data_IF_521716249087
#
_entry.id   IF_521716249087
#
_cell.length_a   1.000
_cell.length_b   1.000
_cell.length_c   1.000
_cell.angle_alpha   90.00
_cell.angle_beta   90.00
_cell.angle_gamma   90.00
#
_symmetry.space_group_name_H-M   'P 1'
#
loop_
_entity.id
_entity.type
_entity.pdbx_description
1 polymer ?
#
# COMPACT_ATOMS: atom_id res chain seq x y z
N UNK A 1 -8.82 13.24 -21.75
CA UNK A 1 -8.14 12.65 -21.10
C UNK A 1 -8.99 12.49 -20.06
N UNK A 2 -9.03 10.77 -19.67
CA UNK A 2 -9.43 10.74 -18.04
C UNK A 2 -8.91 11.56 -16.96
N UNK A 3 -9.84 11.91 -16.10
CA UNK A 3 -9.05 12.38 -14.78
C UNK A 3 -8.21 12.11 -14.17
N UNK A 4 -6.92 12.05 -13.92
CA UNK A 4 -5.89 11.10 -12.86
C UNK A 4 -6.07 11.74 -11.25
N UNK A 5 -5.60 11.34 -10.54
CA UNK A 5 -6.10 11.32 -8.92
C UNK A 5 -4.53 11.59 -8.97
N UNK A 6 -4.53 12.98 -8.24
CA UNK A 6 -3.39 14.27 -8.13
C UNK A 6 -2.81 13.60 -6.82
N UNK A 7 -1.26 13.09 -6.63
CA UNK A 7 -1.16 13.36 -4.96
C UNK A 7 0.76 13.64 -5.50
N UNK A 8 1.04 13.90 -4.36
CA UNK A 8 2.28 13.92 -4.13
C UNK A 8 3.56 12.58 -3.54
N UNK A 9 4.34 12.71 -3.63
CA UNK A 9 5.92 12.19 -2.86
C UNK A 9 6.98 13.05 -1.94
N UNK A 10 7.05 12.85 -1.06
CA UNK A 10 7.96 13.91 -0.16
C UNK A 10 8.94 12.98 0.90
N UNK A 11 10.03 13.15 1.17
CA UNK A 11 10.83 12.59 2.32
C UNK A 11 10.64 12.99 3.17
N UNK A 12 10.49 13.99 3.62
CA UNK A 12 10.53 14.49 5.09
C UNK A 12 9.19 14.87 5.62
N UNK A 13 9.10 14.28 6.85
CA UNK A 13 7.93 14.00 7.18
C UNK A 13 6.63 15.15 7.02
N UNK A 14 5.23 14.18 6.99
CA UNK A 14 4.25 15.52 6.85
C UNK A 14 3.87 15.65 8.74
N UNK A 15 3.45 16.88 9.17
CA UNK A 15 2.47 17.24 9.98
C UNK A 15 0.97 16.95 9.88
N UNK A 16 0.22 16.69 10.43
CA UNK A 16 -0.94 17.31 10.45
C UNK A 16 -1.51 17.99 9.68
N UNK A 17 -1.20 19.48 10.06
CA UNK A 17 -1.49 20.48 9.13
C UNK A 17 -1.23 20.80 8.46
N UNK A 18 0.34 20.59 8.12
CA UNK A 18 0.81 20.35 6.74
C UNK A 18 -0.12 19.30 5.84
N UNK A 19 -0.19 17.78 5.70
CA UNK A 19 -1.33 16.95 5.22
C UNK A 19 -2.86 17.38 5.17
N UNK A 20 -3.17 18.03 6.22
CA UNK A 20 -4.58 18.86 5.71
C UNK A 20 -4.57 19.98 4.45
N UNK A 21 -3.37 20.99 4.63
CA UNK A 21 -3.62 21.81 3.83
C UNK A 21 -2.79 20.73 1.82
N UNK A 22 -2.17 19.97 2.29
CA UNK A 22 -2.23 19.28 0.99
C UNK A 22 -3.31 18.64 0.48
N UNK A 23 -4.50 18.36 1.59
CA UNK A 23 -5.35 17.66 0.74
C UNK A 23 -6.57 18.55 0.14
N UNK A 24 -6.75 19.98 1.11
CA UNK A 24 -7.28 20.90 0.46
C UNK A 24 -7.06 21.22 -1.06
N UNK A 25 -5.76 21.16 -0.89
CA UNK A 25 -5.02 21.93 -2.38
C UNK A 25 -5.00 20.25 -3.59
N UNK A 26 -6.07 19.59 -3.45
CA UNK A 26 -6.47 18.87 -4.41
C UNK A 26 -5.91 17.48 -4.16
N UNK A 27 -4.68 17.09 -3.31
CA UNK A 27 -4.20 15.90 -3.19
C UNK A 27 -4.69 14.97 -2.85
N UNK A 28 -4.90 13.95 -2.98
CA UNK A 28 -5.35 11.94 -2.90
C UNK A 28 -4.61 11.57 -2.46
N UNK A 29 -3.21 11.34 -2.55
CA UNK A 29 -2.44 10.07 -2.02
C UNK A 29 -1.40 11.07 -2.19
N UNK A 30 -0.25 10.15 -0.60
CA UNK A 30 1.09 10.33 -0.64
C UNK A 30 2.11 9.48 -0.92
N UNK A 31 2.88 9.56 -1.51
CA UNK A 31 4.32 8.31 -1.30
C UNK A 31 4.93 8.38 -0.29
N UNK A 32 5.31 7.78 0.87
CA UNK A 32 5.99 8.14 2.04
C UNK A 32 6.45 6.53 2.18
N UNK A 33 8.20 6.91 2.92
CA UNK A 33 9.32 6.22 2.74
C UNK A 33 9.15 5.01 4.24
N UNK A 34 8.95 4.02 3.95
CA UNK A 34 9.51 2.91 4.74
C UNK A 34 10.69 2.28 5.04
N UNK A 35 11.66 3.03 5.76
CA UNK A 35 13.53 2.91 5.82
C UNK A 35 13.59 2.73 7.39
N UNK A 36 14.24 1.94 7.54
CA UNK A 36 14.40 1.87 8.98
C UNK A 36 14.67 3.09 9.84
N UNK A 37 14.79 3.31 11.20
CA UNK A 37 14.69 4.41 11.95
C UNK A 37 16.41 4.80 12.25
N UNK A 38 17.39 4.10 11.58
CA UNK A 38 18.59 5.25 10.80
C UNK A 38 18.54 6.25 10.54
N UNK A 39 17.00 6.28 9.39
CA UNK A 39 17.25 6.83 8.20
C UNK A 39 15.98 7.91 8.90
N UNK A 40 15.57 8.44 9.93
CA UNK A 40 15.03 8.74 10.81
C UNK A 40 13.83 10.07 9.92
N UNK A 41 14.95 10.93 9.14
CA UNK A 41 14.85 12.06 8.15
C UNK A 41 13.67 12.08 7.70
N UNK A 42 14.12 10.79 6.75
CA UNK A 42 12.75 10.54 5.72
C UNK A 42 11.71 9.51 6.02
N UNK A 43 11.72 8.80 7.18
CA UNK A 43 10.74 7.62 7.75
C UNK A 43 9.49 7.72 8.18
N UNK A 44 8.30 6.69 7.38
CA UNK A 44 7.14 7.03 7.87
C UNK A 44 6.86 6.20 8.74
N UNK A 45 5.93 7.13 10.15
CA UNK A 45 5.90 6.71 11.16
C UNK A 45 4.19 6.42 11.39
N UNK A 46 3.83 5.74 12.10
CA UNK A 46 2.23 5.26 12.36
C UNK A 46 1.58 6.58 12.74
N UNK A 47 1.88 7.80 13.63
CA UNK A 47 1.24 9.08 13.81
C UNK A 47 1.13 10.05 12.52
N UNK A 48 2.07 9.72 11.49
CA UNK A 48 2.32 10.59 10.58
C UNK A 48 1.22 9.99 9.56
N UNK A 49 1.03 8.87 9.35
CA UNK A 49 0.15 7.94 8.41
C UNK A 49 -1.47 8.21 8.89
N UNK A 50 -1.46 7.95 10.34
CA UNK A 50 -2.63 8.66 11.25
C UNK A 50 -3.01 9.76 10.12
N UNK A 51 -2.68 11.19 10.85
CA UNK A 51 -2.38 12.46 10.32
C UNK A 51 -2.92 12.89 8.96
N UNK A 52 -1.92 12.06 8.12
CA UNK A 52 -2.15 11.74 6.34
C UNK A 52 -3.80 11.10 5.88
N UNK A 53 -4.24 9.94 6.68
CA UNK A 53 -5.34 9.76 6.54
C UNK A 53 -6.64 10.66 7.10
N UNK A 54 -6.41 11.24 8.11
CA UNK A 54 -7.69 12.07 8.97
C UNK A 54 -7.49 12.97 7.79
N UNK A 55 -6.55 13.65 7.19
CA UNK A 55 -6.79 14.49 6.27
C UNK A 55 -7.64 14.01 5.00
N UNK A 56 -7.79 12.90 4.91
CA UNK A 56 -8.58 12.28 3.68
C UNK A 56 -7.90 11.57 2.89
N UNK A 57 -6.72 12.05 2.72
CA UNK A 57 -5.59 11.20 1.51
C UNK A 57 -5.21 9.94 1.71
N UNK A 58 -4.57 9.14 1.09
CA UNK A 58 -4.16 7.66 0.86
C UNK A 58 -2.81 7.49 0.86
N UNK A 59 -1.47 6.52 1.17
CA UNK A 59 -0.84 6.68 1.29
C UNK A 59 -0.35 5.29 0.11
N UNK A 60 0.83 5.50 -0.39
CA UNK A 60 1.79 4.69 -1.11
C UNK A 60 3.28 4.43 -0.64
N UNK A 61 3.66 3.45 -0.14
CA UNK A 61 4.81 3.05 0.73
C UNK A 61 5.89 2.52 -0.67
N UNK A 62 6.84 3.21 -0.24
CA UNK A 62 8.31 3.25 -0.88
C UNK A 62 9.42 3.22 -0.38
N UNK A 63 9.95 1.96 -0.46
CA UNK A 63 11.84 2.01 0.05
C UNK A 63 12.75 2.45 -0.65
N UNK A 64 13.82 2.55 -0.20
CA UNK A 64 14.99 3.68 -0.87
C UNK A 64 15.65 3.85 0.24
N UNK A 65 16.78 2.54 0.68
CA UNK A 65 18.01 2.55 0.97
C UNK A 65 19.41 3.90 0.39
N UNK A 66 19.66 3.59 -0.74
CA UNK A 66 19.67 4.80 -1.70
C UNK A 66 20.16 4.75 -2.87
N UNK A 67 20.07 5.72 -3.81
CA UNK A 67 20.07 5.43 -5.43
C UNK A 67 20.01 4.62 -5.87
N UNK A 68 21.30 3.97 -6.30
CA UNK A 68 21.91 2.50 -6.34
C UNK A 68 21.66 1.45 -6.00
N UNK A 69 21.10 1.31 -4.64
CA UNK A 69 21.33 0.07 -3.76
C UNK A 69 20.83 -1.68 -4.28
N UNK A 70 19.41 -1.04 -5.32
CA UNK A 70 19.18 -2.41 -6.23
C UNK A 70 20.16 -2.68 -7.01
N UNK A 71 21.36 -2.46 -7.15
CA UNK A 71 22.73 -2.68 -8.07
C UNK A 71 23.39 -3.71 -7.64
N UNK A 72 23.07 -4.24 -6.08
CA UNK A 72 23.67 -5.23 -5.13
C UNK A 72 22.53 -6.29 -5.36
N UNK A 73 22.04 -6.54 -6.19
CA UNK A 73 21.23 -7.54 -6.61
C UNK A 73 20.27 -8.51 -5.20
N UNK A 74 20.16 -9.78 -5.37
CA UNK A 74 19.76 -10.50 -4.13
C UNK A 74 19.91 -10.06 -3.01
N UNK A 75 20.97 -9.72 -2.57
CA UNK A 75 21.61 -10.03 -1.30
C UNK A 75 21.02 -8.67 -0.94
N UNK A 76 21.08 -7.14 -1.43
CA UNK A 76 20.19 -5.94 -0.77
C UNK A 76 18.61 -6.19 -1.15
N UNK A 77 18.60 -7.01 -1.82
CA UNK A 77 16.76 -6.97 -2.11
C UNK A 77 16.05 -7.95 -1.03
N UNK A 78 16.73 -9.32 -0.50
CA UNK A 78 16.72 -9.70 0.91
C UNK A 78 17.09 -8.62 2.14
N UNK A 79 18.08 -8.01 2.47
CA UNK A 79 18.17 -6.98 3.56
C UNK A 79 16.74 -6.27 3.26
N UNK A 80 16.50 -5.48 2.16
CA UNK A 80 15.82 -4.45 1.99
C UNK A 80 14.08 -4.84 2.24
N UNK A 81 13.94 -6.24 1.91
CA UNK A 81 12.76 -6.59 1.38
C UNK A 81 12.09 -6.69 3.51
N UNK A 82 13.45 -7.64 3.99
CA UNK A 82 13.12 -7.98 5.50
C UNK A 82 12.79 -6.34 6.21
N UNK A 83 13.51 -5.68 5.65
CA UNK A 83 13.74 -3.64 6.35
C UNK A 83 12.30 -2.86 6.43
N UNK A 84 11.80 -3.13 5.26
CA UNK A 84 10.68 -2.93 4.41
C UNK A 84 9.27 -3.42 5.27
N UNK A 85 9.49 -4.89 5.60
CA UNK A 85 7.93 -5.73 6.34
C UNK A 85 8.14 -5.36 7.23
N UNK A 86 9.53 -5.02 8.30
CA UNK A 86 9.25 -4.77 9.19
C UNK A 86 8.65 -3.72 9.42
N UNK A 87 8.68 -2.47 9.06
CA UNK A 87 8.86 -1.52 9.28
C UNK A 87 6.79 -0.97 8.96
N UNK A 88 6.58 -2.23 7.39
CA UNK A 88 5.04 -2.14 7.37
C UNK A 88 4.49 -2.85 8.60
N UNK A 89 4.67 -3.92 8.60
CA UNK A 89 4.01 -4.14 10.51
C UNK A 89 4.00 -3.58 11.32
N UNK A 90 5.17 -2.88 12.11
CA UNK A 90 5.07 -1.70 12.94
C UNK A 90 4.27 -0.94 12.32
N UNK A 91 4.16 0.22 11.42
CA UNK A 91 2.92 0.96 11.24
C UNK A 91 1.97 0.47 11.21
N UNK A 92 1.21 -0.45 10.72
CA UNK A 92 0.40 -1.23 10.46
C UNK A 92 -0.34 -1.28 9.00
N UNK A 93 0.10 -1.29 8.48
CA UNK A 93 0.06 -1.08 6.85
C UNK A 93 -0.64 -2.25 6.37
N UNK A 94 -1.94 -2.14 6.20
CA UNK A 94 -2.47 -3.59 5.66
C UNK A 94 -2.11 -4.50 5.01
N UNK A 95 -2.28 -5.20 4.69
CA UNK A 95 -2.32 -6.51 3.64
C UNK A 95 -3.06 -6.25 2.67
N UNK A 96 -2.14 -6.75 1.08
CA UNK A 96 -3.01 -6.78 0.16
C UNK A 96 -2.60 -5.58 -0.72
N UNK A 97 -1.24 -4.57 0.33
CA UNK A 97 -0.99 -3.34 -0.14
C UNK A 97 -0.29 -3.24 -1.05
N UNK A 98 0.30 -2.29 -1.65
CA UNK A 98 2.06 -2.02 -2.23
C UNK A 98 2.97 -1.36 -1.43
N UNK A 99 3.93 -2.25 -1.65
CA UNK A 99 5.58 -1.57 -1.75
C UNK A 99 6.25 -1.71 -2.30
N UNK A 100 6.87 -0.05 -3.07
CA UNK A 100 7.96 0.10 -4.30
C UNK A 100 8.99 0.00 -3.77
N UNK A 101 10.00 -0.31 -4.54
CA UNK A 101 11.46 0.11 -4.47
C UNK A 101 12.33 0.77 -5.17
N UNK A 102 12.46 1.65 -4.98
CA UNK A 102 13.54 2.64 -6.04
C UNK A 102 14.66 2.15 -6.77
N UNK A 103 14.12 2.09 -7.99
CA UNK A 103 15.65 2.52 -9.34
C UNK A 103 15.68 3.94 -9.67
N UNK A 104 16.74 4.52 -8.54
CA UNK A 104 16.32 5.74 -8.61
C UNK A 104 17.58 6.74 -9.22
N UNK A 105 17.84 6.24 -10.42
CA UNK A 105 18.99 6.23 -11.22
C UNK A 105 18.61 6.18 -13.06
N UNK A 106 19.52 6.76 -13.91
CA UNK A 106 19.52 6.08 -15.22
C UNK A 106 19.81 4.82 -15.47
N UNK A 107 19.14 3.94 -15.47
CA UNK A 107 19.10 2.23 -15.05
C UNK A 107 19.57 1.92 -16.48
N UNK A 108 20.56 1.38 -17.26
CA UNK A 108 20.68 0.78 -18.34
C UNK A 108 20.25 -0.88 -18.30
N UNK A 109 20.37 -1.58 -19.74
CA UNK A 109 20.36 -2.47 -20.31
C UNK A 109 20.94 -3.84 -19.10
N UNK A 110 22.40 -3.46 -19.16
CA UNK A 110 23.28 -4.01 -18.00
C UNK A 110 22.76 -4.52 -16.41
N UNK A 111 21.98 -3.52 -15.99
CA UNK A 111 21.08 -3.26 -14.70
C UNK A 111 19.90 -4.20 -14.64
N UNK A 112 19.43 -4.48 -15.29
CA UNK A 112 18.41 -5.24 -15.43
C UNK A 112 18.66 -6.53 -14.73
N UNK A 113 19.29 -7.13 -14.93
CA UNK A 113 19.23 -8.60 -13.96
C UNK A 113 19.40 -8.34 -12.31
N UNK A 114 20.41 -7.40 -12.44
CA UNK A 114 20.24 -7.28 -10.91
C UNK A 114 19.07 -6.74 -10.24
N UNK A 115 18.35 -5.77 -10.79
CA UNK A 115 17.47 -4.75 -10.69
C UNK A 115 16.22 -6.12 -10.40
N UNK A 116 16.04 -6.90 -11.23
CA UNK A 116 15.22 -8.29 -11.34
C UNK A 116 15.60 -9.37 -9.73
N UNK A 117 16.50 -9.56 -9.76
CA UNK A 117 17.27 -10.38 -8.66
C UNK A 117 17.13 -9.85 -7.32
N UNK A 118 16.83 -8.23 -7.57
CA UNK A 118 16.75 -7.72 -5.75
C UNK A 118 15.57 -7.57 -5.81
N UNK A 119 14.30 -7.08 -6.73
CA UNK A 119 13.17 -7.26 -6.76
C UNK A 119 12.24 -8.41 -5.80
N UNK A 120 12.57 -9.74 -6.98
CA UNK A 120 12.56 -11.18 -6.42
C UNK A 120 12.57 -11.42 -5.32
N UNK A 121 14.05 -11.41 -4.82
CA UNK A 121 14.45 -11.34 -3.54
C UNK A 121 13.40 -10.15 -1.99
N UNK A 122 13.33 -9.08 -2.66
CA UNK A 122 12.43 -8.65 -1.53
C UNK A 122 10.99 -9.07 -1.57
N UNK A 123 10.57 -9.94 -2.85
CA UNK A 123 9.10 -9.93 -2.75
C UNK A 123 9.30 -11.14 -1.69
N UNK A 124 10.04 -12.17 -1.23
CA UNK A 124 10.09 -13.26 -0.62
C UNK A 124 9.82 -13.08 0.67
N UNK A 125 10.38 -11.78 1.30
CA UNK A 125 10.60 -10.96 2.57
C UNK A 125 9.23 -10.51 3.09
N UNK A 126 8.65 -10.24 1.73
CA UNK A 126 6.92 -9.46 1.72
C UNK A 126 5.42 -10.34 1.94
N UNK A 127 5.37 -11.12 2.99
CA UNK A 127 4.58 -12.07 2.69
C UNK A 127 3.31 -11.20 2.89
N UNK A 128 2.14 -11.18 2.05
CA UNK A 128 0.91 -10.59 2.25
C UNK A 128 0.96 -9.24 1.66
N UNK A 129 2.24 -8.60 0.92
CA UNK A 129 2.07 -7.26 0.18
C UNK A 129 2.64 -7.50 -1.30
N UNK A 130 1.94 -6.74 -2.15
CA UNK A 130 2.42 -6.37 -3.33
C UNK A 130 3.96 -5.98 -3.67
N UNK A 131 4.94 -6.51 -4.57
CA UNK A 131 5.79 -5.34 -5.00
C UNK A 131 5.87 -4.58 -6.01
N UNK A 132 6.44 -3.40 -5.97
CA UNK A 132 5.91 -2.66 -6.75
C UNK A 132 7.68 -1.99 -7.35
N UNK A 133 8.01 -1.33 -8.35
CA UNK A 133 9.13 -0.52 -8.83
C UNK A 133 9.03 0.41 -8.97
N UNK A 134 9.87 0.96 -8.44
CA UNK A 134 9.71 3.08 -8.93
C UNK A 134 11.25 2.75 -9.81
N UNK A 135 10.69 3.91 -11.06
CA UNK A 135 11.95 4.20 -12.22
C UNK A 135 12.01 4.50 -13.28
N UNK A 136 12.65 4.86 -14.33
CA UNK A 136 12.53 5.08 -15.51
C UNK A 136 11.50 4.06 -16.43
N UNK A 137 10.97 4.49 -17.41
CA UNK A 137 10.19 3.29 -18.49
C UNK A 137 11.06 2.62 -18.84
N UNK A 138 12.50 2.75 -18.86
CA UNK A 138 12.88 1.35 -19.47
C UNK A 138 12.78 0.18 -18.41
N UNK A 139 13.08 0.92 -17.22
CA UNK A 139 13.08 -0.26 -15.68
C UNK A 139 11.41 -0.77 -15.75
N UNK A 140 10.26 0.06 -16.03
CA UNK A 140 8.92 -0.46 -15.87
C UNK A 140 8.83 -1.63 -16.77
N UNK A 141 8.85 -0.93 -17.80
CA UNK A 141 8.79 -1.90 -19.37
C UNK A 141 9.24 -3.10 -18.89
N UNK A 142 10.88 -2.93 -18.83
CA UNK A 142 11.26 -4.62 -18.74
C UNK A 142 11.14 -5.20 -17.23
N UNK A 143 10.73 -4.62 -16.29
CA UNK A 143 10.17 -5.77 -15.09
C UNK A 143 9.14 -5.96 -15.60
N UNK A 144 8.13 -5.26 -15.83
CA UNK A 144 6.87 -5.57 -16.16
C UNK A 144 6.97 -6.98 -17.04
N UNK A 145 8.08 -6.62 -18.79
CA UNK A 145 7.85 -7.68 -19.43
C UNK A 145 8.41 -9.21 -18.79
N UNK A 146 9.00 -9.22 -17.84
CA UNK A 146 9.85 -10.31 -16.83
C UNK A 146 8.82 -10.81 -15.82
N UNK A 147 7.62 -9.78 -15.61
CA UNK A 147 7.09 -10.71 -14.84
C UNK A 147 8.19 -10.55 -13.07
N UNK A 148 8.75 -9.42 -13.10
CA UNK A 148 9.50 -9.31 -11.65
C UNK A 148 9.02 -8.37 -10.37
N UNK A 149 7.90 -8.13 -10.72
CA UNK A 149 6.95 -7.57 -9.67
C UNK A 149 5.42 -7.00 -10.58
N UNK A 150 4.30 -6.63 -9.43
CA UNK A 150 3.15 -6.21 -10.28
C UNK A 150 2.57 -4.71 -9.88
N UNK A 151 3.51 -3.82 -9.61
CA UNK A 151 3.16 -2.25 -9.42
C UNK A 151 4.16 -1.50 -9.90
N UNK A 152 3.52 -0.52 -10.99
CA UNK A 152 4.89 0.08 -11.43
C UNK A 152 4.50 1.60 -10.94
N UNK A 153 5.35 1.91 -10.25
CA UNK A 153 5.78 3.71 -10.41
C UNK A 153 6.94 4.45 -11.37
N UNK A 154 6.45 4.68 -12.58
CA UNK A 154 7.55 5.76 -13.38
C UNK A 154 7.65 6.82 -13.41
N UNK A 155 8.45 7.36 -13.19
CA UNK A 155 9.28 8.57 -13.50
C UNK A 155 9.22 9.47 -14.55
N UNK A 156 9.39 10.73 -14.72
CA UNK A 156 9.41 11.30 -16.10
C UNK A 156 11.17 11.46 -16.02
N UNK A 157 11.79 11.37 -15.20
CA UNK A 157 13.24 11.51 -15.37
C UNK A 157 13.49 10.18 -16.31
N UNK A 158 14.96 10.19 -16.99
CA UNK A 158 15.23 9.27 -17.65
C UNK A 158 14.55 8.72 -18.54
N UNK A 159 12.98 9.00 -18.79
CA UNK A 159 11.98 8.72 -19.50
C UNK A 159 11.55 8.91 -20.95
N UNK A 160 12.29 10.34 -21.36
CA UNK A 160 12.71 10.60 -22.44
C UNK A 160 11.14 11.03 -23.18
N UNK A 161 10.08 11.57 -22.27
CA UNK A 161 8.84 12.00 -22.46
C UNK A 161 7.81 10.91 -22.81
N UNK A 162 8.39 9.14 -22.63
CA UNK A 162 7.34 8.09 -22.84
C UNK A 162 6.80 7.93 -21.31
N UNK A 163 5.69 7.45 -21.28
CA UNK A 163 4.67 6.72 -20.44
C UNK A 163 4.15 5.42 -20.76
N UNK A 164 4.48 3.86 -20.04
CA UNK A 164 4.17 2.67 -19.89
C UNK A 164 2.89 2.70 -19.49
N UNK A 165 1.79 2.06 -20.53
CA UNK A 165 0.67 1.18 -20.19
C UNK A 165 0.65 0.79 -18.82
N UNK A 166 1.53 -0.03 -18.83
CA UNK A 166 1.48 -0.51 -17.12
C UNK A 166 2.02 0.17 -15.99
N UNK A 167 2.14 1.35 -16.12
CA UNK A 167 2.52 2.21 -14.58
C UNK A 167 1.06 2.24 -14.33
N UNK A 168 1.06 2.41 -12.84
CA UNK A 168 0.32 2.23 -11.68
C UNK A 168 -0.03 3.77 -11.30
N UNK A 169 1.67 4.16 -11.49
CA UNK A 169 1.99 5.66 -11.10
C UNK A 169 2.88 6.46 -12.02
N UNK A 170 2.75 7.83 -12.36
CA UNK A 170 3.83 8.69 -12.44
C UNK A 170 4.17 9.94 -11.66
N UNK A 171 5.30 9.71 -11.55
CA UNK A 171 6.05 11.23 -11.00
C UNK A 171 6.27 12.12 -12.26
N UNK A 172 5.50 13.51 -12.62
CA UNK A 172 5.67 14.20 -13.76
C UNK A 172 6.10 15.68 -13.44
N UNK A 173 6.88 15.72 -12.24
CA UNK A 173 7.12 16.97 -11.87
C UNK A 173 8.18 16.61 -10.52
N UNK A 174 9.37 16.92 -10.24
CA UNK A 174 10.04 17.41 -9.27
C UNK A 174 10.32 18.80 -8.78
N UNK A 175 10.44 18.74 -7.20
CA UNK A 175 11.63 19.86 -6.84
C UNK A 175 10.48 21.37 -6.58
N UNK A 176 8.90 20.61 -6.38
CA UNK A 176 7.99 21.59 -5.97
C UNK A 176 7.76 22.10 -4.68
N UNK A 177 6.54 23.30 -4.36
CA UNK A 177 6.61 23.44 -3.52
C UNK A 177 5.22 23.66 -2.88
N UNK A 178 5.02 22.92 -2.18
CA UNK A 178 3.06 22.94 -1.47
C UNK A 178 3.06 22.93 -0.24
N UNK A 179 2.39 23.90 0.41
CA UNK A 179 2.05 24.13 1.79
C UNK A 179 3.28 24.26 2.53
N UNK A 180 4.55 25.36 1.86
CA UNK A 180 5.57 25.45 2.79
C UNK A 180 6.47 24.06 2.70
N UNK A 181 6.63 22.85 1.95
CA UNK A 181 6.92 21.35 2.09
C UNK A 181 7.09 20.76 0.42
N UNK A 182 8.24 20.97 0.44
CA UNK A 182 8.95 19.80 -0.74
C UNK A 182 8.95 18.82 -1.26
N UNK A 183 8.12 18.71 -1.75
CA UNK A 183 7.01 17.52 -2.93
C UNK A 183 7.77 17.37 -4.74
N UNK A 184 7.19 16.29 -4.81
CA UNK A 184 7.22 16.09 -6.36
C UNK A 184 5.65 15.49 -6.77
N UNK A 185 5.46 15.71 -7.76
CA UNK A 185 3.77 15.98 -8.41
C UNK A 185 3.63 14.54 -8.83
N UNK A 186 3.11 13.41 -8.34
CA UNK A 186 2.67 12.53 -9.23
C UNK A 186 0.95 12.59 -9.43
N UNK A 187 0.48 11.35 -9.84
CA UNK A 187 -0.38 10.77 -11.28
C UNK A 187 -0.87 9.29 -10.57
N UNK A 188 -1.99 9.34 -9.66
CA UNK A 188 -2.33 7.85 -10.07
C UNK A 188 -3.04 7.13 -11.30
N UNK A 189 -2.83 6.26 -11.69
CA UNK A 189 -3.20 6.04 -13.21
C UNK A 189 -3.78 4.92 -13.04
N UNK A 190 -4.19 4.21 -11.84
CA UNK A 190 -5.28 2.80 -11.66
C UNK A 190 -4.37 1.14 -10.49
N UNK A 191 -4.64 1.16 -10.07
CA UNK A 191 -4.10 -0.51 -9.16
C UNK A 191 -2.99 0.46 -8.10
N UNK A 192 -2.67 1.57 -7.49
CA UNK A 192 -1.22 2.04 -7.45
C UNK A 192 -1.01 1.23 -5.81
N UNK A 193 -1.75 0.36 -5.53
CA UNK A 193 -1.53 -0.53 -4.14
C UNK A 193 -1.87 0.68 -2.58
N UNK A 194 -2.22 1.81 -3.15
CA UNK A 194 -2.91 2.49 -1.54
C UNK A 194 -3.31 1.97 -0.57
N UNK A 195 -2.64 2.68 0.54
CA UNK A 195 -3.78 2.04 2.08
C UNK A 195 -3.78 3.56 2.59
N UNK A 196 -4.99 3.49 3.82
CA UNK A 196 -4.86 4.01 4.57
C UNK A 196 -4.95 3.40 6.02
N UNK A 197 -4.78 4.21 7.21
CA UNK A 197 -5.10 3.57 8.67
C UNK A 197 -6.17 3.40 9.07
N UNK A 198 -7.70 3.82 8.31
CA UNK A 198 -8.75 3.34 8.49
C UNK A 198 -9.25 2.09 8.82
N UNK A 199 -9.58 1.86 9.69
CA UNK A 199 -10.06 0.39 9.89
C UNK A 199 -10.74 -0.07 8.51
N UNK A 200 -10.10 -1.49 7.68
CA UNK A 200 -10.77 -1.26 6.57
C UNK A 200 -12.39 -1.63 7.18
N UNK A 201 -13.32 -1.58 6.72
CA UNK A 201 -14.71 -1.92 7.39
C UNK A 201 -14.46 -3.70 7.05
N UNK A 202 -14.23 -4.11 8.56
CA UNK A 202 -13.85 -5.69 8.24
C UNK A 202 -14.25 -6.09 7.21
N UNK A 203 -13.86 -6.46 6.21
CA UNK A 203 -14.41 -7.11 4.55
C UNK A 203 -15.87 -8.10 5.26
N UNK A 204 -16.66 -7.63 4.93
CA UNK A 204 -18.21 -8.04 5.44
C UNK A 204 -18.42 -9.26 4.69
N UNK A 205 -17.31 -10.50 5.07
CA UNK A 205 -17.31 -11.65 4.41
C UNK A 205 -18.70 -12.34 4.63
N UNK A 206 -19.92 -11.34 4.92
CA UNK A 206 -21.03 -12.31 5.53
C UNK A 206 -22.03 -10.53 4.91
N UNK A 207 -22.62 -11.70 3.88
CA UNK A 207 -23.82 -10.71 3.23
C UNK A 207 -24.60 -10.37 4.46
N UNK A 208 -25.31 -9.24 4.87
CA UNK A 208 -26.11 -9.23 6.09
C UNK A 208 -27.47 -9.75 5.75
N UNK A 209 -27.84 -10.33 4.65
CA UNK A 209 -29.25 -10.71 4.26
C UNK A 209 -29.14 -12.24 4.50
N UNK A 210 -27.76 -13.13 4.11
CA UNK A 210 -27.84 -14.10 3.91
C UNK A 210 -27.02 -14.41 5.77
N UNK A 211 -26.46 -13.05 6.28
CA UNK A 211 -26.24 -13.53 7.78
C UNK A 211 -27.32 -13.91 8.33
N UNK A 212 -28.73 -13.22 8.17
CA UNK A 212 -30.12 -13.10 9.12
C UNK A 212 -30.38 -14.45 8.93
N UNK A 213 -30.53 -15.15 7.81
CA UNK A 213 -31.20 -16.55 7.12
C UNK A 213 -30.37 -17.15 7.78
N UNK A 214 -28.95 -17.66 8.09
CA UNK A 214 -27.93 -18.27 8.84
C UNK A 214 -28.47 -18.19 10.20
N UNK A 215 -28.93 -16.99 10.78
CA UNK A 215 -29.02 -16.63 12.11
C UNK A 215 -30.70 -17.23 12.56
N UNK A 216 -31.78 -17.40 11.33
CA UNK A 216 -33.07 -17.46 11.51
C UNK A 216 -32.78 -19.55 11.72
N UNK A 217 -32.03 -19.78 11.20
CA UNK A 217 -31.80 -21.34 10.91
C UNK A 217 -31.51 -21.85 12.03
N UNK A 218 -30.52 -21.20 12.67
CA UNK A 218 -29.81 -21.06 14.43
C UNK A 218 -30.88 -21.13 15.33
N UNK A 219 -31.31 -20.43 15.19
CA UNK A 219 -32.91 -20.10 15.86
C UNK A 219 -33.69 -21.18 15.71
N UNK A 220 -34.33 -21.75 14.87
CA UNK A 220 -34.93 -22.57 15.09
C UNK A 220 -34.31 -24.26 14.75
N UNK A 221 -33.44 -24.38 14.85
CA UNK A 221 -32.76 -25.18 15.57
C UNK A 221 -32.32 -25.41 16.97
N UNK A 222 -32.30 -24.16 17.47
CA UNK A 222 -32.20 -23.69 19.08
C UNK A 222 -33.35 -23.96 19.75
N UNK A 223 -34.86 -23.74 19.16
CA UNK A 223 -35.98 -24.14 19.67
C UNK A 223 -36.52 -25.39 19.20
N UNK A 224 -36.03 -26.38 18.41
CA UNK A 224 -36.56 -27.50 17.91
C UNK A 224 -35.79 -28.73 18.67
N UNK A 225 -34.06 -28.38 18.76
CA UNK A 225 -33.55 -29.41 19.74
C UNK A 225 -33.68 -29.27 21.38
N UNK A 226 -34.27 -30.80 22.03
CA UNK A 226 -34.16 -31.05 23.41
C UNK A 226 -32.40 -30.81 23.94
N UNK A 227 -32.08 -31.02 23.43
CA UNK A 227 -30.25 -31.14 23.83
C UNK A 227 -29.52 -29.98 24.49
N UNK A 228 -29.25 -29.38 25.55
CA UNK A 228 -28.58 -28.30 25.80
C UNK A 228 -27.01 -28.22 25.22
N UNK A 229 -26.63 -28.70 25.17
CA UNK A 229 -25.21 -28.47 24.40
C UNK A 229 -25.49 -27.92 22.78
N UNK A 230 -26.34 -28.47 22.13
CA UNK A 230 -27.01 -28.38 20.52
C UNK A 230 -27.50 -26.48 20.59
N UNK A 231 -28.14 -26.45 21.93
CA UNK A 231 -29.13 -24.79 22.56
C UNK A 231 -28.03 -24.23 22.14
N UNK A 232 -26.59 -24.35 23.65
CA UNK A 232 -25.92 -23.31 23.80
C UNK A 232 -25.15 -23.38 22.01
N UNK A 233 -24.45 -24.02 21.86
CA UNK A 233 -23.60 -23.97 20.66
C UNK A 233 -24.47 -23.16 19.30
N UNK A 234 -25.56 -23.51 18.99
CA UNK A 234 -26.42 -22.26 18.15
C UNK A 234 -26.69 -21.16 18.42
N UNK A 235 -26.37 -20.87 19.78
CA UNK A 235 -26.66 -19.52 20.39
C UNK A 235 -25.37 -19.25 19.87
N UNK A 236 -24.41 -19.89 20.51
CA UNK A 236 -23.19 -19.06 20.15
C UNK A 236 -22.13 -19.08 18.65
N UNK A 237 -23.02 -19.71 18.08
CA UNK A 237 -22.81 -19.33 16.64
C UNK A 237 -23.84 -18.13 16.05
N UNK A 238 -24.96 -18.32 16.45
CA UNK A 238 -25.82 -16.93 15.94
C UNK A 238 -25.21 -15.82 16.31
N UNK A 239 -24.91 -15.49 17.69
CA UNK A 239 -24.18 -14.47 18.52
C UNK A 239 -22.75 -13.95 17.84
N UNK A 240 -22.09 -15.17 17.44
CA UNK A 240 -20.77 -14.60 16.91
C UNK A 240 -20.89 -13.58 15.55
N UNK A 241 -22.16 -14.41 14.93
CA UNK A 241 -22.34 -14.58 13.45
C UNK A 241 -22.96 -13.27 12.93
N UNK A 242 -23.74 -12.41 14.23
CA UNK A 242 -24.69 -11.25 14.63
C UNK A 242 -23.42 -9.79 15.07
N UNK A 243 -22.29 -10.49 15.52
CA UNK A 243 -20.85 -9.73 16.04
C UNK A 243 -20.39 -9.20 14.78
N UNK A 244 -19.58 -10.14 14.09
CA UNK A 244 -19.39 -10.16 12.86
C UNK A 244 -19.63 -9.17 11.03
N UNK A 245 -21.29 -9.80 11.45
CA UNK A 245 -22.06 -8.83 10.51
C UNK A 245 -23.17 -7.71 10.86
N UNK A 246 -22.35 -7.06 12.07
CA UNK A 246 -23.00 -5.86 12.71
C UNK A 246 -24.17 -5.81 13.22
N UNK A 247 -24.71 -7.10 13.53
CA UNK A 247 -26.23 -6.98 13.84
C UNK A 247 -26.50 -6.87 15.31
N UNK A 248 -27.52 -6.04 15.74
CA UNK A 248 -27.61 -5.89 17.24
C UNK A 248 -28.00 -7.46 17.98
N UNK A 249 -27.68 -7.33 19.06
CA UNK A 249 -27.93 -8.84 19.66
C UNK A 249 -29.35 -8.58 20.25
N UNK A 250 -30.36 -9.79 19.94
CA UNK A 250 -31.69 -9.72 21.14
C UNK A 250 -31.59 -9.98 22.44
#
# INVERSE_FOLDING_TARGET
>A
MAATTKGIDCAVPLTAEKAKKMSEAGMRFVCRYLVPASMAWKRLTRPEAEAITAAGMKIVSVFQRGTKDVAGGAVNGTRDGKAAYQEAKLIGQPEGTAIYFAVDYDAQPKDFAAIEAYLRAAARELPGYFVGVYGSYAVVEEMARRGACSHFWQTYAWSKGRLSHAANLRQYKNGQELAGHSVDFNDGLGNEGWWDTNPRPMDRFVDIEAAKKVIHHLGTLWLASSDKQVQEAAHFAANALRDVAGIPRP
#
